data_IF_916799704489
#
_entry.id   IF_916799704489
#
_cell.length_a   1.000
_cell.length_b   1.000
_cell.length_c   1.000
_cell.angle_alpha   90.00
_cell.angle_beta   90.00
_cell.angle_gamma   90.00
#
_symmetry.space_group_name_H-M   'P 1'
#
loop_
_entity.id
_entity.type
_entity.pdbx_description
1 polymer ?
#
# COMPACT_ATOMS: atom_id res chain seq x y z
N UNK A 1 16.21 70.73 26.89
CA UNK A 1 16.79 69.59 27.42
C UNK A 1 17.14 68.98 25.96
N UNK A 2 18.27 68.69 25.43
CA UNK A 2 18.73 68.45 24.25
C UNK A 2 18.72 66.50 24.19
N UNK A 3 17.93 65.83 23.25
CA UNK A 3 18.03 64.46 23.31
C UNK A 3 19.05 64.44 22.10
N UNK A 4 20.54 64.18 22.18
CA UNK A 4 21.15 63.40 21.21
C UNK A 4 20.63 61.98 21.04
N UNK A 5 20.17 62.10 19.73
CA UNK A 5 20.30 60.80 18.83
C UNK A 5 21.01 60.12 18.36
N UNK A 6 21.15 58.90 19.55
CA UNK A 6 22.28 58.15 19.48
C UNK A 6 21.55 56.67 18.56
N UNK A 7 22.13 56.98 17.17
CA UNK A 7 21.93 55.52 16.36
C UNK A 7 22.86 54.77 16.58
N UNK A 8 22.51 53.12 17.00
CA UNK A 8 22.83 52.18 17.30
C UNK A 8 22.46 51.60 15.98
N UNK A 9 23.92 51.07 15.03
CA UNK A 9 23.70 50.07 13.93
C UNK A 9 23.14 48.79 14.42
N UNK A 10 21.90 48.33 14.58
CA UNK A 10 21.80 46.73 14.24
C UNK A 10 22.53 45.66 13.32
N UNK A 11 23.91 45.52 13.14
CA UNK A 11 24.35 44.94 12.26
C UNK A 11 24.64 43.29 13.32
N UNK A 12 23.55 42.17 12.87
CA UNK A 12 23.35 41.04 12.30
C UNK A 12 22.25 40.36 11.48
N UNK A 13 22.41 40.05 10.43
CA UNK A 13 21.71 39.04 9.85
C UNK A 13 21.36 38.08 10.59
N UNK A 14 21.05 38.07 11.66
CA UNK A 14 20.35 36.20 11.77
C UNK A 14 19.31 36.03 11.18
N UNK A 15 19.64 35.16 9.97
CA UNK A 15 19.05 34.51 9.14
C UNK A 15 17.88 33.97 9.85
N UNK A 16 16.22 33.96 10.32
CA UNK A 16 15.88 33.29 11.23
C UNK A 16 16.22 32.15 10.29
N UNK A 17 16.82 30.84 10.25
CA UNK A 17 16.97 29.57 10.60
C UNK A 17 15.49 29.32 10.46
N UNK A 18 14.30 29.18 9.91
CA UNK A 18 12.94 28.61 9.58
C UNK A 18 13.55 27.28 9.12
N UNK A 19 13.91 26.56 10.14
CA UNK A 19 14.10 25.11 10.02
C UNK A 19 12.34 24.80 9.79
N UNK A 20 11.81 24.85 8.65
CA UNK A 20 10.76 24.06 8.23
C UNK A 20 11.19 23.16 8.72
N UNK A 21 10.56 23.24 9.89
CA UNK A 21 10.54 21.36 10.26
C UNK A 21 9.04 20.98 9.42
N UNK A 22 9.51 20.26 8.08
CA UNK A 22 8.41 19.38 7.18
C UNK A 22 8.09 18.39 8.56
N UNK A 23 6.46 18.18 8.60
CA UNK A 23 6.02 17.82 10.12
C UNK A 23 6.59 16.66 9.49
N UNK A 24 6.80 15.51 10.52
CA UNK A 24 8.11 14.66 10.42
C UNK A 24 6.55 13.58 10.34
N UNK A 25 6.67 12.65 9.06
CA UNK A 25 5.01 12.20 8.99
C UNK A 25 5.49 10.89 9.93
N UNK A 26 4.71 10.40 10.25
CA UNK A 26 4.65 9.35 11.46
C UNK A 26 4.58 8.00 10.43
N UNK A 27 5.47 7.48 11.27
CA UNK A 27 6.05 5.85 10.09
C UNK A 27 4.67 4.99 9.68
N UNK A 28 4.49 4.59 8.28
CA UNK A 28 3.27 3.93 8.36
C UNK A 28 1.66 4.94 8.36
N UNK A 29 1.83 6.27 8.14
CA UNK A 29 1.07 7.37 8.09
C UNK A 29 0.53 7.91 6.37
N UNK A 30 -0.43 7.90 6.05
CA UNK A 30 -0.24 8.79 4.90
C UNK A 30 -1.48 9.92 4.61
N UNK A 31 -1.17 11.14 4.59
CA UNK A 31 -2.56 11.69 4.27
C UNK A 31 -4.01 11.24 3.55
N UNK A 32 -5.01 10.94 3.73
CA UNK A 32 -5.61 10.89 2.84
C UNK A 32 -6.45 11.88 1.78
N UNK A 33 -6.65 11.34 1.08
CA UNK A 33 -6.99 12.41 -0.22
C UNK A 33 -8.33 13.08 0.08
N UNK A 34 -9.26 12.23 0.05
CA UNK A 34 -10.55 12.23 0.47
C UNK A 34 -10.70 13.03 1.57
N UNK A 35 -10.34 13.32 2.85
CA UNK A 35 -11.14 13.66 3.80
C UNK A 35 -9.61 14.10 4.95
N UNK A 36 -8.72 14.84 4.46
CA UNK A 36 -8.14 16.02 5.01
C UNK A 36 -7.04 15.00 6.33
N UNK A 37 -7.41 14.22 6.74
CA UNK A 37 -7.01 12.95 7.57
C UNK A 37 -6.22 12.10 7.54
N UNK A 38 -5.33 11.63 8.41
CA UNK A 38 -4.09 10.84 8.06
C UNK A 38 -4.99 9.40 8.62
N UNK A 39 -4.70 8.59 7.66
CA UNK A 39 -5.06 6.86 7.35
C UNK A 39 -3.55 6.46 7.84
N UNK A 40 -4.12 4.71 8.19
CA UNK A 40 -2.68 3.97 8.36
C UNK A 40 -2.99 3.09 7.11
N UNK A 41 -2.56 1.98 6.93
CA UNK A 41 -2.83 0.74 5.71
C UNK A 41 -3.15 -0.09 7.01
N UNK A 42 -4.36 -1.11 6.43
CA UNK A 42 -5.05 -2.11 7.31
C UNK A 42 -3.97 -3.32 7.03
N UNK A 43 -3.33 -3.61 6.22
CA UNK A 43 -2.65 -4.04 5.66
C UNK A 43 -2.83 -5.30 4.36
N UNK A 44 -4.43 -4.88 4.23
CA UNK A 44 -5.24 -5.42 3.29
C UNK A 44 -5.27 -4.12 1.64
N UNK A 45 -4.69 -4.15 0.98
CA UNK A 45 -5.14 -3.48 -0.57
C UNK A 45 -6.40 -3.31 -0.99
N UNK A 46 -7.41 -4.79 -0.72
CA UNK A 46 -8.42 -4.53 -1.21
C UNK A 46 -9.79 -4.06 -0.13
N UNK A 47 -9.28 -4.01 1.44
CA UNK A 47 -10.39 -3.65 1.92
C UNK A 47 -10.26 -2.12 2.54
N UNK A 48 -8.01 -1.62 2.20
CA UNK A 48 -8.04 -0.09 1.66
C UNK A 48 -8.88 0.84 1.22
N UNK A 49 -9.03 -0.09 -0.22
CA UNK A 49 -9.64 0.92 -1.20
C UNK A 49 -11.46 0.73 -0.79
N UNK A 50 -11.64 -0.49 -0.08
CA UNK A 50 -13.35 -0.62 0.37
C UNK A 50 -13.52 0.18 1.01
N UNK A 51 -12.64 0.56 1.76
CA UNK A 51 -13.04 2.32 3.06
C UNK A 51 -12.99 3.47 2.37
N UNK A 52 -13.00 3.76 1.21
CA UNK A 52 -13.39 4.42 0.64
C UNK A 52 -12.17 6.09 1.14
N UNK A 53 -11.79 6.13 2.25
CA UNK A 53 -10.52 6.93 2.43
C UNK A 53 -9.33 6.96 1.69
N UNK A 54 -9.22 6.36 0.54
CA UNK A 54 -7.84 6.64 -0.46
C UNK A 54 -6.82 4.93 0.21
N UNK A 55 -6.42 5.52 1.22
CA UNK A 55 -5.04 5.09 1.89
C UNK A 55 -5.47 3.77 2.87
N UNK A 56 -6.49 3.28 3.62
CA UNK A 56 -6.76 2.49 4.98
C UNK A 56 -7.61 3.32 5.92
N UNK A 57 -7.83 2.91 6.84
CA UNK A 57 -8.36 3.17 7.96
C UNK A 57 -7.80 4.86 8.74
N UNK A 58 -8.72 5.67 8.73
CA UNK A 58 -8.44 7.04 9.89
C UNK A 58 -8.31 6.89 10.54
N UNK A 59 -6.98 7.18 11.55
CA UNK A 59 -6.24 7.50 12.85
C UNK A 59 -7.60 7.84 13.68
N UNK A 60 -7.56 7.30 14.82
CA UNK A 60 -9.15 7.44 16.12
C UNK A 60 -10.30 7.30 15.05
N UNK A 61 -10.74 6.25 14.00
CA UNK A 61 -11.57 5.52 14.17
C UNK A 61 -11.56 4.26 14.91
N UNK A 62 -12.40 3.32 14.90
CA UNK A 62 -12.45 1.69 14.73
C UNK A 62 -13.38 1.15 13.76
N UNK A 63 -12.70 0.05 13.50
CA UNK A 63 -13.39 -1.06 12.40
C UNK A 63 -13.93 -2.37 13.29
N UNK A 64 -15.19 -2.29 12.69
CA UNK A 64 -15.68 -3.53 13.29
C UNK A 64 -16.27 -4.39 12.45
N UNK A 65 -15.62 -5.83 12.30
CA UNK A 65 -15.85 -6.77 11.34
C UNK A 65 -16.49 -8.07 11.60
N UNK A 66 -17.68 -8.11 11.11
CA UNK A 66 -18.51 -8.98 11.14
C UNK A 66 -18.27 -10.27 10.32
N UNK A 67 -18.60 -11.46 11.22
CA UNK A 67 -18.27 -12.81 10.16
C UNK A 67 -19.39 -13.42 10.23
N UNK A 68 -20.12 -14.23 9.26
CA UNK A 68 -21.61 -15.05 9.51
C UNK A 68 -20.32 -16.08 9.23
N UNK A 69 -20.82 -17.55 10.79
CA UNK A 69 -20.92 -18.78 9.97
C UNK A 69 -19.72 -18.85 11.11
N UNK A 70 -18.86 -20.12 10.78
CA UNK A 70 -17.08 -20.66 11.73
C UNK A 70 -16.16 -20.53 11.06
N UNK A 71 -16.15 -19.75 9.63
CA UNK A 71 -15.11 -19.56 9.23
C UNK A 71 -14.40 -18.06 9.94
N UNK A 72 -12.72 -18.19 9.53
CA UNK A 72 -11.61 -17.01 10.44
C UNK A 72 -11.31 -16.46 9.38
N UNK A 73 -11.97 -15.59 8.64
CA UNK A 73 -11.80 -14.15 7.66
C UNK A 73 -11.57 -13.05 8.34
N UNK A 74 -12.12 -13.05 9.03
CA UNK A 74 -12.41 -11.63 9.80
C UNK A 74 -11.60 -11.65 10.92
N UNK A 75 -10.57 -12.87 11.37
CA UNK A 75 -9.29 -13.08 12.11
C UNK A 75 -8.18 -13.19 11.54
N UNK A 76 -8.30 -13.59 9.99
CA UNK A 76 -6.99 -13.48 9.25
C UNK A 76 -6.94 -12.03 8.77
N UNK A 77 -8.02 -11.08 8.58
CA UNK A 77 -7.73 -9.69 8.34
C UNK A 77 -7.35 -8.71 9.88
N UNK A 78 -7.61 -9.26 11.18
CA UNK A 78 -7.22 -8.75 12.19
C UNK A 78 -5.83 -9.12 12.07
N UNK A 79 -5.11 -10.73 11.68
CA UNK A 79 -3.81 -10.89 11.83
C UNK A 79 -3.19 -9.76 11.02
N UNK A 80 -3.70 -9.35 9.33
CA UNK A 80 -2.78 -8.89 9.12
C UNK A 80 -2.43 -7.01 9.09
N UNK A 81 -4.21 -7.12 9.62
CA UNK A 81 -3.68 -5.64 10.32
C UNK A 81 -2.62 -5.25 11.79
N UNK A 82 -2.18 -6.56 12.57
CA UNK A 82 -1.82 -6.68 13.50
C UNK A 82 -0.19 -6.15 12.93
N UNK A 83 -0.06 -8.02 11.75
CA UNK A 83 1.01 -7.73 11.56
C UNK A 83 1.97 -6.16 10.18
N UNK A 84 0.88 -5.50 10.20
CA UNK A 84 0.81 -4.39 9.17
C UNK A 84 1.47 -3.53 9.84
N UNK A 85 0.96 -3.52 11.38
CA UNK A 85 1.23 -2.40 12.63
C UNK A 85 2.66 -2.52 12.71
N UNK A 86 3.34 -4.06 13.31
CA UNK A 86 4.42 -4.54 13.69
C UNK A 86 5.28 -3.66 12.49
N UNK A 87 5.22 -4.03 11.32
CA UNK A 87 5.85 -3.98 10.20
C UNK A 87 6.42 -2.07 10.42
N UNK A 88 5.03 -1.42 10.68
CA UNK A 88 5.50 0.05 10.61
C UNK A 88 6.05 0.58 11.78
N UNK A 89 6.23 -0.58 12.55
CA UNK A 89 6.84 0.16 14.46
C UNK A 89 6.19 0.36 15.16
N UNK A 90 4.71 0.33 14.89
CA UNK A 90 3.53 0.72 15.66
C UNK A 90 3.13 -0.21 17.12
N UNK A 91 2.85 0.17 18.55
CA UNK A 91 2.71 -0.41 19.10
C UNK A 91 1.03 -1.53 19.09
N UNK A 92 1.17 -2.38 18.88
CA UNK A 92 0.06 -3.82 18.76
C UNK A 92 -0.47 -3.95 19.96
N UNK A 93 -1.54 -3.76 20.49
CA UNK A 93 -2.15 -4.60 21.24
C UNK A 93 -3.43 -5.39 20.68
N UNK A 94 -3.31 -6.49 21.30
CA UNK A 94 -4.42 -7.64 21.17
C UNK A 94 -4.80 -8.41 22.19
N UNK A 95 -6.17 -7.92 22.45
CA UNK A 95 -6.79 -8.50 23.31
C UNK A 95 -7.55 -10.06 22.70
N UNK A 96 -6.94 -10.75 23.19
CA UNK A 96 -7.58 -12.33 22.90
C UNK A 96 -6.76 -13.80 22.95
N UNK A 97 -7.48 -15.10 23.61
CA UNK A 97 -6.50 -16.29 23.87
C UNK A 97 -5.34 -15.81 23.08
N UNK A 98 -4.88 -16.70 24.00
CA UNK A 98 -3.12 -17.07 23.40
C UNK A 98 -2.87 -17.83 22.03
N UNK A 99 -2.29 -17.24 21.06
CA UNK A 99 -2.05 -17.88 19.66
C UNK A 99 -3.10 -17.70 19.16
N UNK A 100 -4.20 -17.00 19.53
CA UNK A 100 -5.38 -17.11 18.46
C UNK A 100 -5.48 -15.96 17.42
N UNK A 101 -4.12 -15.26 17.24
CA UNK A 101 -4.31 -14.40 16.27
C UNK A 101 -3.10 -14.79 15.43
N UNK A 102 -3.28 -15.50 14.01
CA UNK A 102 -2.10 -15.58 12.96
C UNK A 102 -1.49 -14.08 12.46
N UNK A 103 -0.22 -13.80 12.83
CA UNK A 103 0.62 -12.69 12.38
C UNK A 103 1.33 -13.33 11.04
N UNK A 104 1.01 -13.13 9.59
CA UNK A 104 1.60 -13.20 8.40
C UNK A 104 2.87 -12.28 8.44
N UNK A 105 4.08 -13.54 7.94
CA UNK A 105 5.18 -12.17 7.66
C UNK A 105 5.09 -11.80 6.28
N UNK A 106 6.24 -10.94 6.40
CA UNK A 106 5.94 -10.29 4.36
C UNK A 106 6.51 -11.74 3.74
N UNK A 107 5.59 -11.63 3.00
CA UNK A 107 5.76 -11.90 1.17
C UNK A 107 7.20 -11.80 0.57
N UNK A 108 7.75 -12.31 0.93
CA UNK A 108 8.87 -12.55 -0.39
C UNK A 108 8.50 -11.93 -1.74
N UNK A 109 8.95 -10.83 -2.38
CA UNK A 109 9.02 -10.75 -3.32
C UNK A 109 10.01 -11.80 -4.26
N UNK A 110 8.64 -12.74 -4.84
CA UNK A 110 9.41 -13.64 -5.68
C UNK A 110 9.94 -13.13 -6.98
N UNK A 111 10.89 -13.16 -6.95
CA UNK A 111 12.29 -12.63 -7.90
C UNK A 111 11.43 -13.64 -9.38
N UNK A 112 10.90 -13.02 -10.65
CA UNK A 112 10.46 -13.85 -11.36
C UNK A 112 11.78 -15.41 -11.83
N UNK A 113 11.13 -16.33 -12.04
CA UNK A 113 12.13 -17.48 -11.96
C UNK A 113 12.77 -16.96 -13.25
N UNK A 114 14.53 -17.49 -12.34
CA UNK A 114 15.03 -17.50 -14.12
C UNK A 114 14.77 -17.59 -14.90
N UNK A 115 14.72 -17.03 -16.12
CA UNK A 115 14.29 -17.41 -17.62
C UNK A 115 15.11 -19.44 -17.55
N UNK A 116 14.56 -19.78 -17.98
CA UNK A 116 14.76 -21.91 -17.55
C UNK A 116 15.12 -21.60 -19.31
N UNK A 117 16.20 -21.32 -19.80
CA UNK A 117 16.26 -21.60 -20.76
C UNK A 117 15.55 -22.70 -21.38
N UNK A 118 14.56 -22.76 -22.39
CA UNK A 118 13.53 -23.99 -22.71
C UNK A 118 14.73 -24.75 -23.17
N UNK A 119 14.22 -26.15 -22.09
CA UNK A 119 14.92 -27.12 -23.51
C UNK A 119 13.61 -27.25 -24.18
N UNK A 120 14.09 -27.33 -25.13
CA UNK A 120 13.35 -27.26 -26.57
C UNK A 120 13.42 -25.87 -27.58
N UNK A 121 14.29 -24.81 -27.42
CA UNK A 121 14.43 -24.15 -28.51
C UNK A 121 15.07 -24.60 -29.97
N UNK A 122 14.98 -26.43 -30.20
CA UNK A 122 15.52 -27.41 -30.86
C UNK A 122 15.28 -28.62 -31.40
N UNK A 123 13.82 -28.49 -30.71
CA UNK A 123 13.21 -30.11 -30.78
C UNK A 123 11.74 -29.74 -31.60
N UNK A 124 11.63 -29.80 -32.93
CA UNK A 124 10.36 -29.60 -33.50
C UNK A 124 9.43 -30.32 -33.21
N UNK A 125 8.62 -30.27 -32.36
CA UNK A 125 7.01 -30.72 -31.76
C UNK A 125 6.48 -31.40 -32.97
N UNK A 126 6.71 -32.50 -33.18
CA UNK A 126 5.45 -33.57 -33.81
C UNK A 126 4.20 -33.30 -34.02
N UNK A 127 3.73 -33.05 -32.96
CA UNK A 127 2.14 -32.68 -32.82
C UNK A 127 1.91 -31.07 -32.85
N UNK A 128 2.68 -30.13 -32.95
CA UNK A 128 2.31 -28.53 -33.52
C UNK A 128 2.15 -29.03 -34.93
N UNK A 129 3.23 -29.05 -35.44
CA UNK A 129 3.03 -29.31 -37.12
C UNK A 129 1.98 -29.24 -37.67
N UNK A 130 0.71 -29.58 -36.94
CA UNK A 130 -0.75 -29.56 -37.83
C UNK A 130 -1.00 -28.06 -37.23
N UNK A 131 -0.82 -27.47 -36.32
CA UNK A 131 -1.14 -26.14 -36.53
C UNK A 131 -0.21 -25.28 -36.71
N UNK A 132 0.86 -25.34 -37.08
CA UNK A 132 2.23 -24.41 -38.02
C UNK A 132 1.75 -23.34 -38.77
N UNK A 133 0.55 -24.44 -39.51
CA UNK A 133 -0.09 -23.58 -41.13
C UNK A 133 -1.41 -22.61 -40.39
N UNK A 134 -1.95 -22.69 -39.11
CA UNK A 134 -3.25 -21.71 -38.78
C UNK A 134 -2.25 -20.37 -38.13
N UNK A 135 -2.54 -19.48 -39.17
CA UNK A 135 -2.08 -18.11 -39.19
C UNK A 135 -2.80 -18.02 -37.83
N UNK A 136 -2.44 -16.50 -37.01
CA UNK A 136 -3.25 -15.82 -35.81
C UNK A 136 -4.80 -15.23 -36.35
N UNK A 137 -5.41 -16.25 -36.31
CA UNK A 137 -6.85 -16.22 -35.79
C UNK A 137 -7.40 -15.29 -34.86
N UNK A 138 -7.71 -14.34 -34.72
CA UNK A 138 -8.18 -13.66 -33.60
C UNK A 138 -8.54 -12.45 -33.66
N UNK A 139 -7.59 -11.49 -34.35
CA UNK A 139 -7.70 -10.15 -34.28
C UNK A 139 -8.66 -9.31 -35.16
N UNK A 140 -10.02 -9.31 -34.77
CA UNK A 140 -10.90 -8.79 -35.68
C UNK A 140 -12.35 -9.03 -34.96
N UNK A 141 -13.06 -8.54 -33.88
CA UNK A 141 -14.61 -8.36 -33.82
C UNK A 141 -14.76 -7.01 -34.68
N UNK A 142 -15.71 -7.42 -35.42
CA UNK A 142 -16.16 -6.47 -36.34
C UNK A 142 -17.99 -6.81 -36.75
N UNK A 143 -18.84 -6.03 -35.72
CA UNK A 143 -20.01 -5.55 -35.79
C UNK A 143 -21.17 -6.74 -36.72
N UNK A 144 -22.04 -7.21 -35.39
CA UNK A 144 -23.11 -7.32 -35.79
C UNK A 144 -24.39 -5.92 -36.22
N UNK A 145 -24.80 -6.05 -37.40
CA UNK A 145 -26.29 -4.77 -37.74
C UNK A 145 -27.09 -5.26 -36.55
N UNK A 146 -27.97 -4.37 -36.12
CA UNK A 146 -29.09 -4.01 -35.78
C UNK A 146 -30.19 -3.58 -36.90
N UNK A 147 -31.40 -4.22 -37.00
CA UNK A 147 -32.08 -3.68 -37.85
C UNK A 147 -32.19 -2.31 -37.93
#
# INVERSE_FOLDING_TARGET
MSFRKRSIPLSSPSTPSTSSSTPQALPGTRPSTTHSRTTTSTGTPSLDKLLGLGAGLALGTSLLLQESGTTDFARALLGTYASEGILQGHTVIVLAPEGSLPLPGLAAERAPPPAKDAPGAGEDMRIAWRYKRLGPHGETRGAWPAD
#
